data_IF_153650613519
#
_entry.id   IF_153650613519
#
_cell.length_a   1.000
_cell.length_b   1.000
_cell.length_c   1.000
_cell.angle_alpha   90.00
_cell.angle_beta   90.00
_cell.angle_gamma   90.00
#
_symmetry.space_group_name_H-M   'P 1'
#
loop_
_entity.id
_entity.type
_entity.pdbx_description
1 polymer ?
#
# COMPACT_ATOMS: atom_id res chain seq x y z
N UNK A 1 17.36 6.93 -18.54
CA UNK A 1 16.34 5.73 -17.69
C UNK A 1 16.19 6.40 -16.48
N UNK A 2 15.07 6.15 -16.84
CA UNK A 2 13.79 6.44 -14.91
C UNK A 2 14.48 5.17 -13.95
N UNK A 3 14.97 5.81 -12.97
CA UNK A 3 15.17 5.78 -11.69
C UNK A 3 13.88 4.97 -11.46
N UNK A 4 13.74 3.09 -10.67
CA UNK A 4 12.54 2.90 -9.98
C UNK A 4 12.06 3.53 -8.91
N UNK A 5 11.48 3.53 -8.08
CA UNK A 5 10.90 4.10 -7.13
C UNK A 5 10.91 2.85 -5.93
N UNK A 6 10.73 2.00 -6.32
CA UNK A 6 11.11 0.34 -5.54
C UNK A 6 12.30 -0.46 -6.21
N UNK A 7 12.50 -1.52 -5.70
CA UNK A 7 13.56 -2.48 -5.80
C UNK A 7 14.46 -3.02 -5.04
N UNK A 8 14.45 -4.20 -5.47
CA UNK A 8 14.55 -5.49 -4.61
C UNK A 8 15.92 -6.14 -5.65
N UNK A 9 16.30 -6.91 -4.80
CA UNK A 9 17.50 -7.55 -4.99
C UNK A 9 17.86 -8.90 -4.64
N UNK A 10 17.26 -10.13 -5.12
CA UNK A 10 17.22 -11.40 -4.45
C UNK A 10 16.92 -11.40 -3.16
N UNK A 11 16.12 -10.60 -2.70
CA UNK A 11 15.07 -10.39 -1.55
C UNK A 11 14.64 -11.35 -0.24
N UNK A 12 14.89 -12.44 0.11
CA UNK A 12 14.42 -13.21 1.28
C UNK A 12 13.89 -12.31 2.31
N UNK A 13 12.09 -12.77 2.34
CA UNK A 13 11.50 -12.26 3.59
C UNK A 13 11.04 -13.74 4.47
N UNK A 14 11.34 -13.71 5.65
CA UNK A 14 10.98 -14.91 6.49
C UNK A 14 10.80 -14.34 7.86
N UNK A 15 9.99 -15.16 8.95
CA UNK A 15 9.46 -15.45 10.01
C UNK A 15 9.91 -16.16 10.99
N UNK A 16 11.07 -16.19 11.04
CA UNK A 16 11.86 -17.06 12.35
C UNK A 16 12.48 -18.31 11.29
N UNK A 17 12.11 -19.75 11.01
CA UNK A 17 12.60 -20.53 9.54
C UNK A 17 11.72 -20.56 8.96
N UNK A 18 10.56 -20.02 8.61
CA UNK A 18 9.61 -19.87 7.61
C UNK A 18 10.14 -18.93 6.94
N UNK A 19 10.49 -19.43 5.23
CA UNK A 19 10.60 -18.28 4.32
C UNK A 19 9.04 -18.18 3.57
N UNK A 20 8.60 -16.59 3.72
CA UNK A 20 7.52 -16.56 2.91
C UNK A 20 7.99 -15.73 1.45
N UNK A 21 8.72 -15.39 1.00
CA UNK A 21 9.58 -14.66 -0.48
C UNK A 21 10.75 -15.17 -0.07
N UNK A 22 11.45 -15.67 -1.70
CA UNK A 22 12.64 -16.20 -2.00
C UNK A 22 12.91 -15.53 -2.83
N UNK A 23 14.32 -15.10 -3.10
CA UNK A 23 15.20 -14.46 -4.12
C UNK A 23 14.21 -13.38 -4.85
N UNK A 24 13.57 -12.51 -4.63
CA UNK A 24 12.60 -11.46 -4.75
C UNK A 24 13.52 -10.19 -5.57
N UNK A 25 13.44 -10.26 -6.78
CA UNK A 25 13.92 -9.67 -7.78
C UNK A 25 12.83 -8.80 -8.52
N UNK A 26 12.37 -7.50 -7.81
CA UNK A 26 11.48 -6.46 -8.36
C UNK A 26 11.57 -5.44 -8.29
N UNK A 27 11.09 -4.63 -9.46
CA UNK A 27 10.89 -3.53 -10.43
C UNK A 27 10.01 -2.41 -9.76
N UNK A 28 9.66 -1.78 -9.20
CA UNK A 28 8.18 -0.31 -9.33
C UNK A 28 8.57 0.33 -9.96
N UNK A 29 8.03 1.06 -10.85
CA UNK A 29 8.50 2.13 -11.89
C UNK A 29 7.45 3.33 -11.44
N UNK A 30 8.07 4.79 -11.02
CA UNK A 30 6.84 5.93 -11.22
C UNK A 30 5.70 5.79 -12.12
N UNK A 31 4.36 5.65 -11.59
CA UNK A 31 3.44 5.79 -12.25
C UNK A 31 2.89 4.01 -12.79
N UNK A 32 3.11 3.68 -12.15
CA UNK A 32 2.79 2.18 -11.70
C UNK A 32 1.66 1.89 -10.37
N UNK A 33 1.13 1.12 -11.06
CA UNK A 33 -0.05 0.41 -9.69
C UNK A 33 0.17 -1.05 -9.54
N UNK A 34 0.32 -1.11 -8.95
CA UNK A 34 0.64 -2.84 -8.49
C UNK A 34 -0.20 -3.58 -6.95
N UNK A 35 -0.66 -4.89 -7.45
CA UNK A 35 -1.59 -5.30 -6.01
C UNK A 35 -1.13 -6.14 -5.89
N UNK A 36 -0.78 -6.62 -4.22
CA UNK A 36 -0.08 -7.93 -3.46
C UNK A 36 -1.41 -9.17 -3.74
N UNK A 37 -1.14 -9.73 -4.10
CA UNK A 37 -1.76 -10.83 -3.37
C UNK A 37 -1.41 -12.09 -2.90
N UNK A 38 -1.92 -12.95 -2.11
CA UNK A 38 -1.92 -14.28 -1.59
C UNK A 38 -2.55 -14.37 -0.16
N UNK A 39 -2.66 -16.01 0.36
CA UNK A 39 -3.50 -16.42 1.11
C UNK A 39 -3.54 -15.24 2.52
N UNK A 40 -4.22 -15.52 3.32
CA UNK A 40 -3.57 -15.21 4.71
C UNK A 40 -2.65 -15.74 5.39
N UNK A 41 -1.91 -15.28 6.07
CA UNK A 41 -0.27 -15.36 6.36
C UNK A 41 0.74 -15.69 5.22
N UNK A 42 0.39 -15.36 4.05
CA UNK A 42 1.40 -15.45 3.07
C UNK A 42 2.51 -14.76 2.63
N UNK A 43 2.83 -13.65 3.89
CA UNK A 43 3.35 -12.70 4.41
C UNK A 43 3.20 -11.35 3.48
N UNK A 44 2.22 -11.39 3.31
CA UNK A 44 1.33 -9.90 2.35
C UNK A 44 2.66 -8.64 3.38
N UNK A 45 1.74 -8.73 4.26
CA UNK A 45 2.10 -7.66 5.34
C UNK A 45 3.64 -7.40 5.87
N UNK A 46 4.34 -8.82 5.85
CA UNK A 46 5.67 -8.89 6.13
C UNK A 46 6.64 -8.40 5.30
N UNK A 47 6.38 -8.80 3.93
CA UNK A 47 7.08 -8.45 2.55
C UNK A 47 7.13 -6.48 2.59
N UNK A 48 5.56 -6.32 2.73
CA UNK A 48 5.34 -4.85 2.50
C UNK A 48 5.79 -3.73 3.94
N UNK A 49 6.18 -4.37 4.85
CA UNK A 49 7.17 -3.81 6.45
C UNK A 49 7.97 -3.99 5.69
N UNK A 50 8.74 -4.93 5.27
CA UNK A 50 10.24 -4.90 5.23
C UNK A 50 10.92 -3.60 3.63
N UNK A 51 9.83 -3.85 2.94
CA UNK A 51 9.83 -2.55 2.07
C UNK A 51 9.64 -1.51 2.01
N UNK A 52 8.50 -1.08 3.18
CA UNK A 52 8.79 0.00 3.94
C UNK A 52 10.00 0.25 5.13
N UNK A 53 11.21 -0.28 4.72
CA UNK A 53 12.00 -0.27 5.97
C UNK A 53 11.73 -0.33 7.23
N UNK A 54 10.66 -1.24 7.92
CA UNK A 54 10.45 -1.07 9.14
C UNK A 54 10.73 -2.48 9.97
N UNK A 55 11.84 -3.35 8.49
CA UNK A 55 11.68 -4.74 9.17
C UNK A 55 13.35 -5.24 7.93
N UNK A 56 14.32 -5.30 8.51
CA UNK A 56 15.05 -5.95 7.90
C UNK A 56 14.71 -7.15 7.20
N UNK A 57 15.45 -7.30 5.64
CA UNK A 57 15.73 -8.90 4.98
C UNK A 57 16.11 -9.80 5.66
N UNK A 58 15.78 -11.08 5.51
CA UNK A 58 16.17 -12.64 5.78
C UNK A 58 17.66 -12.16 5.04
N UNK A 59 17.39 -11.83 3.61
CA UNK A 59 18.92 -12.10 2.87
C UNK A 59 18.47 -11.03 1.35
N UNK A 60 19.61 -10.67 0.86
CA UNK A 60 19.27 -9.06 -0.11
C UNK A 60 19.04 -8.43 0.37
N UNK A 61 18.44 -7.14 -0.56
CA UNK A 61 18.71 -5.70 -0.54
C UNK A 61 17.49 -5.08 -1.45
N UNK A 62 16.85 -4.39 -0.59
CA UNK A 62 15.84 -3.33 -1.30
C UNK A 62 16.14 -1.76 -1.45
N UNK A 63 15.83 -0.82 -2.31
CA UNK A 63 16.12 0.48 -2.49
C UNK A 63 14.86 0.72 -2.94
N UNK A 64 14.47 2.25 -2.37
CA UNK A 64 13.65 3.09 -2.58
C UNK A 64 14.41 4.74 -3.41
N UNK A 65 13.73 5.00 -4.31
CA UNK A 65 14.32 6.07 -5.57
C UNK A 65 15.45 5.95 -5.07
N UNK A 66 16.31 4.87 -5.85
CA UNK A 66 17.83 4.81 -5.86
C UNK A 66 18.99 4.27 -5.00
N UNK A 67 18.13 4.71 -3.49
CA UNK A 67 18.96 4.50 -2.37
C UNK A 67 18.71 3.39 -1.57
N UNK A 68 19.74 2.89 -0.94
CA UNK A 68 19.53 1.41 -0.04
C UNK A 68 18.69 1.75 0.98
N UNK A 69 18.14 1.24 1.54
CA UNK A 69 16.96 1.15 2.42
C UNK A 69 17.94 1.00 4.03
N UNK A 70 18.96 0.11 3.87
CA UNK A 70 19.40 -0.36 5.47
C UNK A 70 20.04 1.16 5.45
N UNK A 71 20.73 2.56 4.37
CA UNK A 71 21.73 3.21 4.41
C UNK A 71 20.83 4.40 4.61
N UNK A 72 19.47 4.64 4.09
CA UNK A 72 18.48 5.69 3.96
C UNK A 72 17.94 6.28 5.67
N UNK A 73 18.61 7.46 5.75
CA UNK A 73 17.89 7.90 7.35
C UNK A 73 16.39 7.50 7.10
N UNK A 74 15.83 7.71 8.65
CA UNK A 74 13.90 6.96 8.34
C UNK A 74 13.36 8.49 8.03
N UNK A 75 14.08 9.50 8.46
CA UNK A 75 13.05 10.90 7.90
C UNK A 75 13.17 11.35 6.42
N UNK A 76 14.30 10.66 5.87
CA UNK A 76 14.63 11.12 4.36
C UNK A 76 13.73 9.97 3.73
N UNK A 77 13.99 8.87 4.02
CA UNK A 77 12.73 7.84 3.23
C UNK A 77 11.41 8.03 3.45
N UNK A 78 11.09 8.81 4.53
CA UNK A 78 9.65 8.93 5.06
C UNK A 78 9.16 10.25 4.04
N UNK A 79 9.89 10.93 3.15
CA UNK A 79 9.72 11.92 2.18
C UNK A 79 9.50 11.23 0.77
N UNK A 80 10.16 9.82 0.86
CA UNK A 80 9.79 9.38 -0.18
C UNK A 80 8.55 8.78 -0.27
N UNK A 81 8.81 7.64 0.79
CA UNK A 81 7.63 6.49 0.82
C UNK A 81 6.90 6.83 2.24
N UNK A 82 5.73 6.57 1.88
CA UNK A 82 4.46 6.37 2.85
C UNK A 82 4.22 4.78 3.28
N UNK A 83 3.67 4.45 4.40
CA UNK A 83 3.03 3.28 4.88
C UNK A 83 1.42 3.46 5.54
N UNK A 84 1.06 2.76 5.40
CA UNK A 84 -0.22 2.30 5.13
C UNK A 84 -0.07 0.92 6.09
N UNK A 85 0.00 0.71 7.13
CA UNK A 85 -0.50 -0.45 8.48
C UNK A 85 -1.76 -0.99 8.46
N UNK A 86 -2.34 -2.29 8.06
CA UNK A 86 -3.30 -3.06 7.98
C UNK A 86 -4.28 -2.79 9.36
N UNK A 87 -3.66 -2.12 10.76
CA UNK A 87 -4.04 -1.56 11.91
C UNK A 87 -3.33 -0.34 12.54
N UNK A 88 -4.03 0.85 12.34
CA UNK A 88 -3.53 1.92 13.65
C UNK A 88 -4.38 1.61 14.68
N UNK A 89 -3.06 2.30 15.81
CA UNK A 89 -4.22 2.82 17.06
C UNK A 89 -3.64 3.41 17.39
N UNK A 90 -4.69 4.38 17.54
CA UNK A 90 -4.29 5.32 18.09
C UNK A 90 -4.74 6.12 19.37
N UNK A 91 -3.22 5.60 20.67
CA UNK A 91 -3.47 5.48 22.00
C UNK A 91 -3.76 6.63 23.03
N UNK A 92 -3.90 8.23 22.12
CA UNK A 92 -4.33 9.18 22.96
C UNK A 92 -5.41 9.63 21.96
N UNK A 93 -6.43 10.89 23.07
CA UNK A 93 -7.28 11.72 22.42
C UNK A 93 -6.60 12.89 21.46
N UNK A 94 -7.00 12.64 20.51
CA UNK A 94 -6.76 13.75 19.27
C UNK A 94 -7.53 14.37 18.68
N UNK A 95 -7.71 15.48 17.87
CA UNK A 95 -8.64 15.49 16.73
C UNK A 95 -8.02 14.68 15.11
N UNK A 96 -9.52 14.41 15.02
CA UNK A 96 -8.84 14.22 12.90
C UNK A 96 -7.60 15.31 12.35
N UNK A 97 -7.92 16.51 12.77
CA UNK A 97 -6.93 17.05 11.92
C UNK A 97 -5.44 17.09 12.47
N UNK A 98 -5.48 16.74 13.66
CA UNK A 98 -4.03 16.99 14.45
C UNK A 98 -3.50 15.57 13.75
N UNK A 99 -3.96 14.86 13.96
CA UNK A 99 -4.09 13.20 13.18
C UNK A 99 -3.46 13.26 12.06
N UNK A 100 -4.12 13.77 11.32
CA UNK A 100 -3.44 14.01 9.16
C UNK A 100 -2.72 14.78 9.65
N UNK A 101 -2.43 15.91 10.21
CA UNK A 101 -0.97 16.79 9.85
C UNK A 101 0.50 16.10 10.56
N UNK A 102 -0.08 14.44 11.37
CA UNK A 102 1.53 14.11 11.67
C UNK A 102 2.17 13.40 9.83
N UNK A 103 1.19 13.59 8.94
CA UNK A 103 1.40 12.90 7.69
C UNK A 103 3.10 14.19 7.06
N UNK A 104 2.45 15.62 7.75
CA UNK A 104 3.66 16.81 7.83
C UNK A 104 5.41 16.98 8.16
N UNK A 105 4.99 15.88 9.17
CA UNK A 105 6.36 15.32 10.02
C UNK A 105 7.60 15.30 9.47
N UNK A 106 7.61 14.64 7.90
CA UNK A 106 9.09 14.30 7.54
C UNK A 106 9.70 15.87 6.89
N UNK A 107 8.69 16.85 6.61
CA UNK A 107 8.30 18.12 5.90
C UNK A 107 9.41 19.36 6.90
N UNK A 108 9.07 19.22 8.51
CA UNK A 108 8.81 20.04 9.22
C UNK A 108 10.71 19.83 9.63
N UNK A 109 11.10 21.16 10.03
CA UNK A 109 12.85 21.07 10.74
C UNK A 109 12.23 20.24 12.05
N UNK A 110 13.50 20.61 12.41
CA UNK A 110 13.37 20.35 14.11
C UNK A 110 12.70 20.35 14.75
N UNK A 111 12.66 22.20 15.14
CA UNK A 111 11.98 22.89 15.80
C UNK A 111 10.65 23.95 14.86
N UNK A 112 10.03 23.36 13.80
CA UNK A 112 9.27 23.72 13.05
C UNK A 112 7.53 23.65 13.48
N UNK A 113 6.89 23.92 13.61
CA UNK A 113 5.81 23.77 13.88
C UNK A 113 4.58 23.94 12.70
N UNK A 114 3.70 22.68 11.87
CA UNK A 114 2.86 22.90 10.90
C UNK A 114 2.29 24.38 10.60
N UNK A 115 2.82 24.71 9.16
CA UNK A 115 1.92 26.06 9.18
C UNK A 115 0.68 25.97 8.31
N UNK A 116 0.33 27.40 8.12
CA UNK A 116 -0.88 27.41 6.87
C UNK A 116 -1.24 26.56 5.94
N UNK A 117 0.01 26.36 5.17
CA UNK A 117 -0.36 25.57 4.36
C UNK A 117 -0.12 24.45 4.37
N UNK A 118 0.64 23.35 5.28
CA UNK A 118 0.25 22.22 6.18
C UNK A 118 -0.69 22.01 6.38
N UNK A 119 -1.85 22.87 6.81
CA UNK A 119 -3.20 22.73 7.43
C UNK A 119 -3.86 22.49 6.04
N UNK A 120 -4.22 23.60 4.87
CA UNK A 120 -4.51 23.05 3.98
C UNK A 120 -4.50 21.59 3.04
N UNK A 121 -3.24 21.43 3.37
CA UNK A 121 -2.74 19.85 2.37
C UNK A 121 -3.56 19.01 3.32
N UNK A 122 -3.66 18.89 4.50
CA UNK A 122 -4.33 18.07 5.58
C UNK A 122 -6.16 18.09 5.07
N UNK A 123 -6.58 19.18 4.92
CA UNK A 123 -7.90 19.34 5.09
C UNK A 123 -8.26 19.00 3.61
N UNK A 124 -7.51 19.37 2.49
CA UNK A 124 -7.48 18.84 1.22
C UNK A 124 -7.60 17.51 1.36
N UNK A 125 -6.46 16.33 2.18
CA UNK A 125 -6.72 14.90 1.83
C UNK A 125 -8.00 14.45 2.78
N UNK A 126 -8.17 14.83 3.34
CA UNK A 126 -9.91 14.85 4.26
C UNK A 126 -10.94 14.54 3.34
N UNK A 127 -10.87 15.54 2.42
CA UNK A 127 -11.62 15.91 1.71
C UNK A 127 -11.44 14.80 0.85
N UNK A 128 -10.99 14.32 -0.04
CA UNK A 128 -10.24 13.60 -0.78
C UNK A 128 -11.61 12.21 -0.37
N UNK A 129 -10.76 11.44 0.59
CA UNK A 129 -11.41 10.79 1.23
C UNK A 129 -12.94 10.72 2.07
N UNK A 130 -13.31 11.98 1.84
CA UNK A 130 -14.74 11.66 2.22
C UNK A 130 -15.09 12.15 3.58
N UNK A 131 -13.98 12.69 4.39
CA UNK A 131 -14.17 12.93 5.55
C UNK A 131 -14.05 14.66 6.11
N UNK A 132 -14.43 15.73 4.61
CA UNK A 132 -14.74 16.67 5.35
C UNK A 132 -15.31 17.10 5.73
N UNK A 133 -15.64 18.26 6.95
CA UNK A 133 -16.37 18.71 8.53
C UNK A 133 -15.48 17.80 9.64
N UNK A 134 -14.85 16.49 9.31
CA UNK A 134 -14.58 16.12 10.77
C UNK A 134 -13.69 16.26 11.72
N UNK A 135 -12.59 17.88 10.55
CA UNK A 135 -11.03 18.33 11.47
C UNK A 135 -10.94 18.12 12.94
N UNK A 136 -12.33 18.81 13.56
CA UNK A 136 -12.28 18.81 15.49
C UNK A 136 -13.09 17.71 15.76
N UNK A 137 -13.50 16.46 15.22
CA UNK A 137 -14.16 15.38 15.91
C UNK A 137 -12.68 14.74 16.71
N UNK A 138 -12.88 14.11 17.59
CA UNK A 138 -11.79 13.03 18.52
C UNK A 138 -11.67 11.59 17.26
N UNK A 139 -10.56 11.10 17.36
CA UNK A 139 -10.25 10.26 16.45
C UNK A 139 -10.79 8.55 17.18
N UNK A 140 -11.13 8.66 18.58
CA UNK A 140 -11.35 7.54 19.13
C UNK A 140 -12.92 7.55 18.59
N UNK A 141 -13.79 8.27 18.33
CA UNK A 141 -15.22 8.31 17.92
C UNK A 141 -15.57 7.78 16.61
N UNK A 142 -14.43 7.73 15.93
CA UNK A 142 -14.55 7.71 14.27
C UNK A 142 -14.95 5.71 14.14
N UNK A 143 -16.02 5.08 13.59
CA UNK A 143 -15.85 3.86 13.04
C UNK A 143 -14.39 3.31 12.17
N UNK A 144 -14.52 2.12 11.65
CA UNK A 144 -13.54 1.31 11.64
C UNK A 144 -13.28 1.84 9.91
N UNK A 145 -14.15 1.89 9.50
CA UNK A 145 -14.04 2.21 8.46
C UNK A 145 -14.10 4.25 7.53
N UNK A 146 -14.26 5.17 8.71
CA UNK A 146 -13.95 6.23 9.02
C UNK A 146 -11.91 5.98 9.26
N UNK A 147 -12.07 5.51 9.65
CA UNK A 147 -10.69 5.41 10.32
C UNK A 147 -9.56 5.07 9.55
N UNK A 148 -9.54 4.24 8.48
CA UNK A 148 -9.33 3.95 7.60
C UNK A 148 -8.97 4.70 6.57
N UNK A 149 -10.27 5.21 6.50
CA UNK A 149 -9.86 6.79 5.52
C UNK A 149 -9.14 7.91 5.69
N UNK A 150 -9.00 8.12 7.18
CA UNK A 150 -8.09 8.71 8.22
C UNK A 150 -6.65 8.68 7.80
N UNK A 151 -6.45 7.40 8.05
CA UNK A 151 -5.05 6.67 7.60
C UNK A 151 -4.66 6.84 6.39
N UNK A 152 -5.71 6.98 5.29
CA UNK A 152 -5.05 7.12 3.84
C UNK A 152 -5.21 8.67 3.46
N UNK A 153 -5.81 9.63 4.57
CA UNK A 153 -5.82 10.73 4.32
C UNK A 153 -4.20 11.18 4.83
N UNK A 154 -3.54 10.64 6.15
CA UNK A 154 -2.75 10.98 6.53
C UNK A 154 -1.42 10.75 5.60
N UNK A 155 -1.71 9.40 4.75
CA UNK A 155 -0.74 9.00 3.80
C UNK A 155 -0.68 10.09 2.34
N UNK A 156 -1.85 10.48 2.40
CA UNK A 156 -2.07 11.49 1.33
C UNK A 156 -1.45 13.20 1.69
N UNK A 157 -1.11 13.29 3.05
CA UNK A 157 -0.86 14.46 3.64
C UNK A 157 0.09 14.65 3.47
N UNK A 158 1.02 13.66 3.72
CA UNK A 158 2.85 12.96 3.51
C UNK A 158 3.12 13.25 2.36
N UNK A 159 2.44 13.10 0.96
CA UNK A 159 2.53 13.47 -0.40
C UNK A 159 4.03 12.84 -1.09
N UNK A 160 4.38 11.43 -0.30
CA UNK A 160 5.16 10.42 -1.02
C UNK A 160 4.89 9.97 -2.71
N UNK A 161 6.25 9.70 -2.68
CA UNK A 161 6.39 9.49 -4.10
C UNK A 161 5.72 7.99 -4.45
N UNK A 162 6.21 6.99 -3.36
CA UNK A 162 5.79 5.68 -3.13
C UNK A 162 4.76 5.40 -2.27
N UNK A 163 3.77 4.97 -2.77
CA UNK A 163 2.72 4.38 -1.45
C UNK A 163 2.84 2.90 -1.26
N UNK A 164 3.01 2.18 0.33
CA UNK A 164 2.88 1.28 0.55
C UNK A 164 1.83 0.83 1.47
N UNK A 165 0.59 0.43 1.21
CA UNK A 165 -0.81 -0.28 1.55
C UNK A 165 -0.93 -1.58 1.95
N UNK A 166 -0.81 -1.72 3.17
CA UNK A 166 -1.32 -3.22 3.64
C UNK A 166 -3.18 -2.85 4.20
N UNK A 167 -3.79 -3.62 3.12
CA UNK A 167 -5.09 -3.26 3.44
C UNK A 167 -5.86 -2.33 3.30
N UNK A 168 -5.55 -1.07 2.02
CA UNK A 168 -6.57 0.09 2.24
C UNK A 168 -7.69 -0.03 2.41
N UNK A 169 -8.84 -1.04 2.11
CA UNK A 169 -10.38 -1.54 1.34
C UNK A 169 -10.57 -2.04 2.51
N UNK A 170 -9.63 -2.49 4.04
CA UNK A 170 -10.35 -3.18 5.12
C UNK A 170 -11.54 -2.35 5.41
N UNK A 171 -12.66 -2.86 6.16
CA UNK A 171 -13.70 -2.13 6.74
C UNK A 171 -14.24 -0.92 6.00
N UNK A 172 -14.40 -0.44 4.51
CA UNK A 172 -14.97 -0.27 3.78
C UNK A 172 -15.91 -0.88 3.29
N UNK A 173 -17.09 -0.28 3.43
CA UNK A 173 -18.57 -0.37 1.83
C UNK A 173 -17.75 -0.35 0.47
N UNK A 174 -18.73 -0.50 -0.65
CA UNK A 174 -18.17 -1.07 -1.74
C UNK A 174 -17.73 0.61 -2.15
N UNK A 175 -19.00 1.41 -2.31
CA UNK A 175 -18.42 2.77 -2.60
C UNK A 175 -17.56 3.63 -2.14
N UNK A 176 -16.99 3.49 -0.95
CA UNK A 176 -15.93 3.76 -0.23
C UNK A 176 -14.66 3.46 -0.62
N UNK A 177 -14.59 1.72 -1.04
CA UNK A 177 -13.48 1.46 -1.74
C UNK A 177 -13.44 1.76 -3.09
N UNK A 178 -14.32 1.94 -4.07
CA UNK A 178 -14.41 2.69 -5.44
C UNK A 178 -13.47 3.85 -5.44
N UNK A 179 -14.11 4.68 -4.50
CA UNK A 179 -13.44 6.04 -4.48
C UNK A 179 -12.09 6.10 -3.87
N UNK A 180 -11.79 5.20 -3.33
CA UNK A 180 -10.50 5.03 -2.49
C UNK A 180 -9.60 4.84 -3.54
N UNK A 181 -10.02 3.47 -4.27
CA UNK A 181 -9.24 3.23 -5.82
C UNK A 181 -8.95 3.55 -6.69
N UNK A 182 -9.58 5.03 -7.01
CA UNK A 182 -10.08 6.12 -7.43
C UNK A 182 -8.93 7.36 -7.01
N UNK A 183 -8.51 7.44 -5.72
CA UNK A 183 -7.84 8.51 -5.10
C UNK A 183 -6.29 8.10 -5.25
N UNK A 184 -6.41 6.61 -5.24
CA UNK A 184 -4.65 5.97 -5.52
C UNK A 184 -4.39 5.97 -7.06
N UNK A 185 -5.88 5.96 -8.07
CA UNK A 185 -5.52 5.63 -9.24
C UNK A 185 -4.74 7.05 -10.00
N UNK A 186 -5.94 7.81 -9.08
CA UNK A 186 -4.92 9.53 -9.52
C UNK A 186 -3.61 9.66 -8.92
N UNK A 187 -2.89 9.23 -8.29
CA UNK A 187 -1.64 9.18 -7.48
C UNK A 187 -0.86 8.78 -8.41
N UNK A 188 -0.93 7.44 -8.97
CA UNK A 188 0.07 7.03 -9.50
C UNK A 188 0.11 7.84 -10.73
N UNK A 189 -1.28 8.21 -11.97
CA UNK A 189 -1.83 8.91 -12.57
C UNK A 189 -0.51 9.63 -12.62
N UNK A 190 -0.23 10.63 -11.49
CA UNK A 190 0.79 11.50 -11.77
C UNK A 190 2.16 11.52 -11.21
N UNK A 191 2.51 10.29 -11.31
CA UNK A 191 3.85 9.57 -11.35
C UNK A 191 4.27 9.19 -10.26
N UNK A 192 3.31 8.86 -8.92
CA UNK A 192 3.43 8.37 -7.91
C UNK A 192 3.14 6.62 -8.05
N UNK A 193 4.29 6.35 -7.34
CA UNK A 193 3.41 4.44 -7.64
C UNK A 193 3.36 4.00 -6.29
N UNK A 194 2.16 3.22 -6.49
CA UNK A 194 1.06 2.31 -5.48
C UNK A 194 1.36 1.25 -5.77
N UNK A 195 1.55 0.16 -4.46
CA UNK A 195 1.62 -0.91 -3.97
C UNK A 195 0.74 -0.98 -2.91
N UNK A 196 -0.34 -2.19 -2.93
CA UNK A 196 -1.56 -2.72 -1.97
C UNK A 196 -1.95 -3.64 -2.13
N UNK A 197 -1.98 -4.16 -0.67
CA UNK A 197 -2.21 -5.90 -0.33
C UNK A 197 -3.67 -5.71 -0.67
N UNK A 198 -4.10 -6.51 -1.41
CA UNK A 198 -5.31 -6.35 -1.56
C UNK A 198 -5.79 -8.25 -1.79
N UNK A 199 -7.29 -8.09 -1.83
CA UNK A 199 -7.92 -9.92 -1.00
C UNK A 199 -8.76 -10.44 -2.26
N UNK A 200 -9.14 -9.04 -2.76
CA UNK A 200 -9.94 -9.35 -4.50
C UNK A 200 -9.11 -9.24 -5.14
N UNK A 201 -9.10 -10.35 -5.97
CA UNK A 201 -8.25 -10.19 -7.69
C UNK A 201 -8.99 -9.56 -8.50
N UNK A 202 -10.57 -9.35 -8.63
CA UNK A 202 -11.41 -8.43 -9.72
C UNK A 202 -11.09 -7.28 -9.38
N UNK A 203 -10.61 -6.49 -7.89
CA UNK A 203 -10.32 -5.42 -7.86
C UNK A 203 -9.16 -5.16 -8.43
N UNK A 204 -7.87 -6.10 -8.17
CA UNK A 204 -6.73 -6.09 -8.16
C UNK A 204 -6.59 -5.61 -9.88
N UNK A 205 -7.40 -6.81 -10.99
CA UNK A 205 -7.39 -6.65 -12.04
C UNK A 205 -8.17 -5.22 -12.69
N UNK A 206 -9.03 -4.68 -11.87
CA UNK A 206 -9.63 -3.40 -12.48
C UNK A 206 -8.60 -2.40 -12.33
N UNK A 207 -7.69 -2.16 -10.84
CA UNK A 207 -7.59 -0.64 -10.24
C UNK A 207 -5.87 -1.29 -10.75
N UNK A 208 -5.15 -1.86 -10.65
CA UNK A 208 -3.72 -2.33 -10.91
C UNK A 208 -3.36 -2.54 -12.51
N UNK A 209 -1.90 -1.66 -12.94
CA UNK A 209 -1.59 -2.58 -14.09
C UNK A 209 -0.78 -3.61 -13.70
N UNK A 210 -0.54 -3.89 -12.93
CA UNK A 210 0.44 -4.97 -12.22
C UNK A 210 0.24 -5.92 -11.20
N UNK A 211 0.46 -6.71 -10.92
CA UNK A 211 0.35 -7.96 -9.78
C UNK A 211 1.32 -8.77 -9.24
N UNK A 212 1.65 -8.72 -7.83
CA UNK A 212 2.62 -9.67 -7.10
C UNK A 212 2.13 -11.19 -6.34
N UNK A 213 2.03 -12.22 -6.67
CA UNK A 213 1.16 -13.23 -5.67
C UNK A 213 2.44 -13.85 -4.96
N UNK A 214 2.15 -13.89 -3.99
CA UNK A 214 2.56 -14.42 -2.53
C UNK A 214 2.51 -16.10 -2.83
N UNK A 215 3.16 -16.85 -3.16
CA UNK A 215 2.44 -18.53 -2.07
C UNK A 215 2.71 -18.78 -1.24
N UNK A 216 3.24 -18.47 -0.35
CA UNK A 216 3.65 -18.34 1.11
C UNK A 216 4.56 -19.51 1.43
N UNK A 217 5.03 -20.33 0.30
CA UNK A 217 6.46 -21.12 0.50
C UNK A 217 7.60 -20.68 0.00
N UNK A 218 7.91 -19.65 0.29
CA UNK A 218 8.99 -19.04 -0.78
C UNK A 218 8.91 -18.66 -2.31
N UNK A 219 7.73 -18.95 -2.94
CA UNK A 219 7.61 -19.10 -4.61
C UNK A 219 6.64 -17.62 -4.16
N UNK A 220 6.93 -17.15 -5.59
CA UNK A 220 6.32 -15.91 -6.07
C UNK A 220 6.00 -15.79 -7.79
N UNK A 221 4.94 -14.93 -8.01
CA UNK A 221 5.62 -14.43 -9.20
C UNK A 221 4.85 -12.95 -9.59
N UNK A 222 5.53 -12.45 -10.25
CA UNK A 222 5.15 -10.95 -10.83
C UNK A 222 5.01 -9.98 -12.12
N UNK A 223 4.14 -9.26 -12.44
CA UNK A 223 4.13 -8.61 -13.43
C UNK A 223 3.01 -8.13 -13.69
N UNK A 224 2.84 -7.63 -15.39
CA UNK A 224 1.17 -7.35 -15.87
C UNK A 224 0.06 -7.98 -15.27
N UNK A 225 -0.76 -7.31 -14.41
CA UNK A 225 -1.78 -7.84 -14.47
C UNK A 225 -3.16 -8.44 -15.15
N UNK A 226 -2.66 -8.96 -16.22
CA UNK A 226 -3.58 -9.69 -17.24
C UNK A 226 -3.01 -10.94 -17.42
N UNK A 227 -1.66 -11.09 -17.12
CA UNK A 227 -0.71 -12.32 -17.08
C UNK A 227 -0.76 -13.04 -16.24
N UNK A 228 -1.12 -12.23 -14.65
CA UNK A 228 -0.48 -12.79 -13.25
C UNK A 228 -1.80 -13.46 -12.74
N UNK A 229 -2.51 -12.37 -12.75
CA UNK A 229 -4.38 -12.77 -12.23
C UNK A 229 -4.94 -13.48 -13.45
N UNK A 230 -4.50 -15.05 -13.37
CA UNK A 230 -5.19 -15.63 -14.97
C UNK A 230 -5.91 -17.18 -13.11
N UNK A 231 -6.82 -17.52 -13.72
CA UNK A 231 -7.69 -18.54 -13.46
C UNK A 231 -6.61 -19.86 -12.55
N UNK A 232 -5.29 -19.84 -13.44
CA UNK A 232 -4.48 -21.56 -12.70
C UNK A 232 -4.08 -20.65 -11.97
N UNK A 233 -3.37 -19.65 -12.06
CA UNK A 233 -2.17 -18.87 -10.93
C UNK A 233 -3.31 -18.78 -9.67
N UNK A 234 -4.39 -18.24 -9.71
CA UNK A 234 -5.25 -18.15 -8.56
C UNK A 234 -5.91 -19.26 -7.86
N UNK A 235 -5.90 -20.14 -8.65
CA UNK A 235 -6.17 -21.90 -8.74
C UNK A 235 -5.11 -21.84 -7.26
N UNK A 236 -3.72 -22.12 -7.90
CA UNK A 236 -2.46 -22.17 -7.08
C UNK A 236 -2.45 -21.67 -5.99
N UNK A 237 -3.04 -20.15 -6.00
CA UNK A 237 -2.56 -19.37 -4.42
C UNK A 237 -3.98 -19.48 -3.79
N UNK A 238 -4.95 -19.93 -3.89
CA UNK A 238 -6.28 -20.47 -2.83
C UNK A 238 -6.52 -21.76 -2.71
N UNK A 239 -5.46 -22.39 -3.68
CA UNK A 239 -5.30 -23.90 -3.29
C UNK A 239 -6.67 -24.65 -3.56
N UNK A 240 -7.50 -23.84 -4.42
CA UNK A 240 -8.93 -24.22 -5.42
C UNK A 240 -9.11 -23.95 -6.00
N UNK A 241 -9.50 -25.16 -7.17
CA UNK A 241 -10.10 -24.54 -8.47
C UNK A 241 -10.99 -23.56 -8.57
N UNK A 242 -10.66 -22.47 -9.71
CA UNK A 242 -11.04 -21.43 -10.16
C UNK A 242 -11.24 -21.45 -11.66
N UNK A 243 -12.00 -21.12 -12.00
CA UNK A 243 -12.62 -20.26 -13.37
C UNK A 243 -12.55 -18.97 -13.57
N UNK A 244 -12.33 -18.73 -14.62
CA UNK A 244 -12.84 -16.92 -15.17
C UNK A 244 -14.47 -17.21 -15.83
N UNK A 245 -15.02 -16.06 -15.30
CA UNK A 245 -16.44 -15.57 -16.25
C UNK A 245 -16.30 -14.72 -17.65
N UNK A 246 -16.56 -15.44 -18.47
CA UNK A 246 -16.04 -14.86 -19.84
C UNK A 246 -17.13 -13.94 -19.68
N UNK A 247 -16.96 -12.93 -20.84
CA UNK A 247 -18.21 -11.89 -21.19
C UNK A 247 -18.12 -10.89 -20.13
N UNK A 248 -18.02 -10.61 -19.10
CA UNK A 248 -17.40 -9.44 -17.79
C UNK A 248 -16.61 -8.46 -18.18
N UNK A 249 -17.08 -7.33 -18.19
CA UNK A 249 -15.84 -5.93 -18.46
C UNK A 249 -15.07 -5.89 -18.09
N UNK A 250 -14.59 -6.60 -16.62
CA UNK A 250 -12.99 -7.21 -15.57
C UNK A 250 -13.25 -8.61 -15.31
N UNK A 251 -11.75 -9.20 -15.21
CA UNK A 251 -11.84 -10.41 -14.91
C UNK A 251 -12.55 -10.81 -13.61
N UNK A 252 -13.60 -11.90 -13.79
CA UNK A 252 -14.32 -12.23 -12.51
C UNK A 252 -13.57 -13.76 -12.45
N UNK A 253 -13.23 -14.29 -11.32
CA UNK A 253 -13.02 -15.59 -10.97
C UNK A 253 -13.74 -16.04 -9.78
N UNK A 254 -14.59 -17.61 -10.06
CA UNK A 254 -15.42 -18.10 -9.44
C UNK A 254 -14.92 -19.75 -9.15
N UNK A 255 -14.87 -19.53 -7.34
CA UNK A 255 -14.97 -21.34 -7.54
C UNK A 255 -15.37 -22.20 -8.55
N UNK A 256 -14.85 -23.48 -8.80
CA UNK A 256 -15.80 -24.91 -9.09
C UNK A 256 -16.42 -25.73 -8.25
#
# INVERSE_FOLDING_TARGET
>A
MTTPLLETRALDVAIGSRVLCRGLDWRVMPGESWAILGRNGAGKSTLLATLAGLRAPARGDAAVDGRALAETPPRELALVRGYLPQQSHDPFASTVLETVLVGRHPHLGRWDWESAADRRIAEAALAEVGLAGFAQRDVQTLSGGERQRLGIATLLTQEPKLFLLDEPLAHLDLNHQVAQMEVLAKRAAHGAAVVSVLHDPGFAARWCGFALLLFGNGDWCAGPVGEIVTAENLSRLYNHPLRRIEGAPYPVFIPE
#
